data_IF_568946625488
#
_entry.id   IF_568946625488
#
_cell.length_a   1.000
_cell.length_b   1.000
_cell.length_c   1.000
_cell.angle_alpha   90.00
_cell.angle_beta   90.00
_cell.angle_gamma   90.00
#
_symmetry.space_group_name_H-M   'P 1'
#
loop_
_entity.id
_entity.type
_entity.pdbx_description
1 polymer ?
#
# COMPACT_ATOMS: atom_id res chain seq x y z
N UNK A 1 28.20 88.15 1.84
CA UNK A 1 27.06 87.57 0.93
C UNK A 1 26.25 86.94 1.72
N UNK A 2 24.92 87.52 0.98
CA UNK A 2 23.74 86.36 1.30
C UNK A 2 23.63 85.03 0.48
N UNK A 3 23.01 84.27 1.46
CA UNK A 3 21.48 83.54 1.19
C UNK A 3 20.95 82.79 1.63
N UNK A 4 20.36 83.22 2.29
CA UNK A 4 19.17 81.21 2.88
C UNK A 4 18.45 80.59 2.22
N UNK A 5 18.21 79.43 2.71
CA UNK A 5 16.75 78.74 2.39
C UNK A 5 16.81 77.13 2.84
N UNK A 6 16.55 77.49 3.93
CA UNK A 6 15.39 76.65 4.45
C UNK A 6 14.37 75.45 4.41
N UNK A 7 14.22 74.65 5.41
CA UNK A 7 13.70 73.16 5.51
C UNK A 7 12.34 73.12 5.27
N UNK A 8 12.11 71.99 4.54
CA UNK A 8 10.58 71.43 5.11
C UNK A 8 10.87 69.90 4.93
N UNK A 9 10.71 68.95 5.92
CA UNK A 9 10.22 67.72 5.63
C UNK A 9 9.06 67.72 4.99
N UNK A 10 8.69 66.73 4.80
CA UNK A 10 7.27 65.86 4.94
C UNK A 10 6.94 64.67 4.63
N UNK A 11 7.23 63.46 5.06
CA UNK A 11 6.50 62.23 5.41
C UNK A 11 5.73 61.66 3.64
N UNK A 12 6.32 60.14 3.51
CA UNK A 12 5.53 59.23 3.67
C UNK A 12 6.10 57.73 3.98
N UNK A 13 5.48 56.58 4.82
CA UNK A 13 5.79 55.18 5.00
C UNK A 13 5.84 54.63 4.18
N UNK A 14 7.04 53.74 4.08
CA UNK A 14 7.01 52.41 3.37
C UNK A 14 7.83 51.28 3.70
N UNK A 15 7.07 50.78 4.79
CA UNK A 15 8.24 49.18 5.43
C UNK A 15 8.59 48.49 4.19
N UNK A 16 9.06 48.65 3.60
CA UNK A 16 9.70 47.21 2.72
C UNK A 16 10.26 46.11 3.81
N UNK A 17 9.94 45.08 4.61
CA UNK A 17 9.99 43.74 5.43
C UNK A 17 10.78 43.04 4.13
N UNK A 18 12.15 42.97 3.85
CA UNK A 18 12.20 41.75 3.16
C UNK A 18 12.89 40.80 3.79
N UNK A 19 12.51 40.28 4.82
CA UNK A 19 12.87 39.05 5.95
C UNK A 19 13.04 38.14 4.70
N UNK A 20 13.93 37.79 4.33
CA UNK A 20 14.02 36.24 3.31
C UNK A 20 15.16 35.43 4.29
N UNK A 21 13.98 34.66 5.35
CA UNK A 21 14.28 33.57 5.69
C UNK A 21 14.93 32.71 4.99
N UNK A 22 16.06 32.71 4.68
CA UNK A 22 16.67 31.29 4.17
C UNK A 22 16.64 30.45 5.11
N UNK A 23 15.99 29.67 5.00
CA UNK A 23 15.53 28.71 5.87
C UNK A 23 16.59 27.31 5.34
N UNK A 24 17.67 27.49 5.63
CA UNK A 24 19.08 26.22 5.21
C UNK A 24 18.41 25.31 5.23
N UNK A 25 18.58 24.02 4.36
CA UNK A 25 18.12 23.08 4.50
C UNK A 25 18.50 22.20 5.79
N UNK A 26 18.19 22.04 6.58
CA UNK A 26 18.38 21.01 7.46
C UNK A 26 18.50 19.55 6.96
N UNK A 27 19.68 19.24 6.40
CA UNK A 27 19.97 17.66 6.43
C UNK A 27 18.88 16.77 6.74
N UNK A 28 17.87 16.15 6.59
CA UNK A 28 17.05 15.32 7.11
C UNK A 28 17.39 14.19 6.37
N UNK A 29 17.59 13.22 7.27
CA UNK A 29 18.19 11.84 7.17
C UNK A 29 16.57 11.35 6.82
N UNK A 30 16.38 10.50 5.39
CA UNK A 30 15.58 9.53 5.09
C UNK A 30 15.51 9.10 6.77
N UNK A 31 13.97 8.52 6.65
CA UNK A 31 13.37 7.52 7.84
C UNK A 31 14.23 5.78 7.60
N UNK A 32 14.51 5.25 8.87
CA UNK A 32 15.56 4.02 8.39
C UNK A 32 14.69 3.11 7.57
N UNK A 33 13.71 2.99 7.69
CA UNK A 33 12.76 2.18 6.79
C UNK A 33 12.58 1.96 5.82
N UNK A 34 12.24 3.33 4.99
CA UNK A 34 12.59 3.73 3.67
C UNK A 34 13.96 3.37 3.18
N UNK A 35 14.80 3.79 4.08
CA UNK A 35 16.45 3.41 3.33
C UNK A 35 16.85 2.16 2.84
N UNK A 36 16.03 1.06 4.29
CA UNK A 36 16.30 -0.03 4.13
C UNK A 36 15.24 -1.01 2.95
N UNK A 37 13.97 -0.24 2.79
CA UNK A 37 13.16 -0.34 1.94
C UNK A 37 14.07 -0.69 0.47
N UNK A 38 14.75 0.55 0.17
CA UNK A 38 15.18 1.27 -0.94
C UNK A 38 16.28 0.30 -1.38
N UNK A 39 17.62 -0.17 -0.87
CA UNK A 39 17.73 -1.02 -0.35
C UNK A 39 18.64 -2.62 -0.71
N UNK A 40 16.85 -3.22 -0.04
CA UNK A 40 16.37 -4.16 -0.13
C UNK A 40 15.69 -4.26 -1.71
N UNK A 41 15.30 -3.66 -2.42
CA UNK A 41 14.95 -3.69 -3.26
C UNK A 41 15.87 -3.76 -4.63
N UNK A 42 16.82 -2.46 -4.36
CA UNK A 42 18.20 -2.10 -5.12
C UNK A 42 18.72 -3.73 -5.72
N UNK A 43 18.91 -4.54 -4.00
CA UNK A 43 19.77 -5.31 -3.88
C UNK A 43 19.21 -6.82 -4.51
N UNK A 44 17.54 -7.11 -4.34
CA UNK A 44 16.84 -7.50 -4.90
C UNK A 44 16.63 -7.52 -6.06
N UNK A 45 16.60 -6.65 -6.79
CA UNK A 45 16.31 -6.44 -8.19
C UNK A 45 17.34 -6.47 -9.11
N UNK A 46 18.97 -6.42 -8.64
CA UNK A 46 19.70 -6.88 -9.04
C UNK A 46 19.70 -8.05 -9.92
N UNK A 47 19.93 -8.05 -11.28
CA UNK A 47 19.30 -9.12 -12.31
C UNK A 47 19.79 -10.38 -12.33
N UNK A 48 19.28 -10.99 -11.42
CA UNK A 48 19.53 -12.72 -11.50
C UNK A 48 21.11 -13.52 -10.65
N UNK A 49 21.80 -11.88 -10.22
CA UNK A 49 23.01 -12.75 -9.97
C UNK A 49 23.44 -12.26 -8.58
N UNK A 50 22.68 -12.74 -7.73
CA UNK A 50 22.56 -13.32 -6.32
C UNK A 50 22.38 -15.14 -6.24
N UNK A 51 23.32 -15.49 -5.40
CA UNK A 51 23.28 -17.12 -5.52
C UNK A 51 22.45 -17.39 -4.66
N UNK A 52 21.30 -17.52 -5.21
CA UNK A 52 19.78 -18.54 -5.12
C UNK A 52 19.49 -19.57 -6.33
N UNK A 53 19.51 -20.19 -5.97
CA UNK A 53 19.35 -21.74 -6.86
C UNK A 53 18.37 -21.34 -7.66
N UNK A 54 17.70 -21.12 -7.71
CA UNK A 54 16.40 -20.81 -8.64
C UNK A 54 16.05 -19.18 -9.51
N UNK A 55 17.07 -18.77 -9.72
CA UNK A 55 16.54 -17.35 -10.60
C UNK A 55 15.53 -16.59 -10.39
N UNK A 56 14.71 -17.09 -8.82
CA UNK A 56 13.21 -16.66 -8.53
C UNK A 56 13.24 -15.22 -8.33
N UNK A 57 12.87 -14.03 -9.11
CA UNK A 57 13.10 -12.96 -8.20
C UNK A 57 11.70 -12.57 -7.65
N UNK A 58 11.87 -12.34 -5.75
CA UNK A 58 11.10 -12.24 -5.20
C UNK A 58 10.76 -10.80 -4.80
N UNK A 59 11.38 -9.59 -4.88
CA UNK A 59 10.91 -8.42 -5.18
C UNK A 59 11.86 -7.70 -6.28
N UNK A 60 10.97 -6.92 -7.13
CA UNK A 60 12.05 -5.88 -8.26
C UNK A 60 10.88 -4.39 -7.48
N UNK A 61 12.09 -3.60 -8.72
CA UNK A 61 11.37 -2.45 -8.75
C UNK A 61 10.87 -2.55 -10.27
N UNK A 62 9.77 -1.54 -10.76
CA UNK A 62 8.50 -2.20 -11.43
C UNK A 62 9.61 -1.42 -13.16
N UNK A 63 8.65 -2.03 -14.18
CA UNK A 63 8.99 -1.34 -15.41
C UNK A 63 9.39 0.47 -15.44
N UNK A 64 8.39 0.88 -14.61
CA UNK A 64 8.76 2.29 -14.57
C UNK A 64 9.73 3.08 -13.84
N UNK A 65 10.33 1.94 -12.50
CA UNK A 65 10.73 2.63 -12.00
C UNK A 65 10.71 3.59 -10.99
N UNK A 66 8.95 3.41 -10.66
CA UNK A 66 8.45 4.87 -9.83
C UNK A 66 7.53 3.93 -8.93
N UNK A 67 8.28 2.39 -8.62
CA UNK A 67 7.56 1.69 -7.25
C UNK A 67 8.03 0.10 -7.54
N UNK A 68 7.61 -1.06 -6.82
CA UNK A 68 8.25 -2.02 -6.73
C UNK A 68 7.26 -3.13 -6.68
N UNK A 69 7.55 -4.08 -6.51
CA UNK A 69 6.73 -5.85 -6.81
C UNK A 69 7.18 -6.43 -6.18
N UNK A 70 6.54 -7.15 -5.12
CA UNK A 70 6.54 -8.32 -4.29
C UNK A 70 5.97 -9.09 -5.37
N UNK A 71 6.85 -10.36 -5.45
CA UNK A 71 6.30 -11.35 -6.32
C UNK A 71 5.73 -12.69 -5.83
N UNK A 72 6.81 -12.98 -4.89
CA UNK A 72 5.99 -13.82 -3.50
C UNK A 72 6.52 -13.48 -1.96
N UNK A 73 4.73 -13.12 -1.56
CA UNK A 73 5.38 -13.15 0.02
C UNK A 73 5.44 -13.33 0.90
N UNK A 74 5.30 -14.64 0.76
CA UNK A 74 6.00 -15.58 1.87
C UNK A 74 7.30 -16.04 1.78
N UNK A 75 8.56 -16.02 0.41
CA UNK A 75 9.09 -15.80 0.22
C UNK A 75 10.01 -14.67 1.10
N UNK A 76 9.27 -13.40 0.14
CA UNK A 76 9.60 -12.00 0.89
C UNK A 76 10.00 -11.88 2.30
N UNK A 77 8.71 -12.79 3.03
CA UNK A 77 8.72 -12.71 4.72
C UNK A 77 9.69 -13.60 5.39
N UNK A 78 10.28 -14.73 4.92
CA UNK A 78 11.16 -15.67 5.29
C UNK A 78 12.66 -15.14 5.14
N UNK A 79 12.53 -14.74 3.77
CA UNK A 79 14.31 -14.76 3.49
C UNK A 79 14.70 -13.40 3.36
N UNK A 80 13.19 -12.56 3.14
CA UNK A 80 13.97 -11.08 2.81
C UNK A 80 13.80 -10.11 4.02
N UNK A 81 12.63 -10.08 4.93
CA UNK A 81 12.52 -9.61 5.41
C UNK A 81 13.33 -9.20 6.78
N UNK A 82 13.80 -10.55 7.50
CA UNK A 82 14.79 -10.77 8.26
C UNK A 82 15.95 -10.04 8.72
N UNK A 83 16.26 -10.26 6.87
CA UNK A 83 18.05 -9.54 6.81
C UNK A 83 17.95 -8.24 6.96
N UNK A 84 17.13 -7.33 6.60
CA UNK A 84 16.56 -5.54 6.77
C UNK A 84 15.75 -5.35 8.25
N UNK A 85 15.08 -5.55 8.65
CA UNK A 85 13.77 -5.83 9.67
C UNK A 85 13.94 -6.90 10.47
N UNK A 86 13.81 -6.58 11.81
CA UNK A 86 13.36 -7.51 13.34
C UNK A 86 12.11 -7.83 13.25
N UNK A 87 11.56 -8.30 12.02
CA UNK A 87 10.44 -9.26 11.78
C UNK A 87 10.38 -10.06 10.28
N UNK A 88 9.81 -10.73 9.93
CA UNK A 88 9.30 -11.65 9.21
C UNK A 88 7.87 -11.66 8.76
N UNK A 89 7.05 -10.62 9.50
CA UNK A 89 6.02 -10.38 8.83
C UNK A 89 5.52 -9.57 7.92
N UNK A 90 5.03 -10.33 7.10
CA UNK A 90 4.79 -9.08 5.33
C UNK A 90 3.37 -7.94 6.08
N UNK A 91 2.36 -8.19 7.01
CA UNK A 91 1.30 -6.93 6.89
C UNK A 91 2.25 -6.05 7.58
N UNK A 92 3.07 -5.99 8.76
CA UNK A 92 4.06 -5.23 9.16
C UNK A 92 4.23 -4.23 8.23
N UNK A 93 4.87 -5.23 7.62
CA UNK A 93 6.35 -4.28 6.11
C UNK A 93 5.03 -3.07 5.74
N UNK A 94 3.68 -3.74 5.16
CA UNK A 94 2.25 -3.06 4.63
C UNK A 94 1.96 -1.99 5.33
N UNK A 95 1.83 -2.46 7.06
CA UNK A 95 1.48 -1.12 7.77
C UNK A 95 2.46 -0.03 7.48
N UNK A 96 4.03 -0.22 7.39
CA UNK A 96 4.96 0.96 7.54
C UNK A 96 5.29 1.51 6.14
N UNK A 97 4.11 0.74 4.79
CA UNK A 97 4.32 1.30 3.31
C UNK A 97 3.44 2.27 3.25
N UNK A 98 2.35 1.83 4.33
CA UNK A 98 0.93 2.62 4.58
C UNK A 98 1.37 4.10 5.00
N UNK A 99 1.51 3.86 6.30
CA UNK A 99 2.29 4.65 7.13
C UNK A 99 2.93 5.60 6.75
N UNK A 100 3.59 5.89 5.48
CA UNK A 100 4.64 6.90 4.81
C UNK A 100 3.76 6.94 3.09
N UNK A 101 2.72 6.59 3.27
CA UNK A 101 1.80 6.77 2.03
C UNK A 101 2.03 6.18 0.61
N UNK A 102 2.85 5.14 0.62
CA UNK A 102 2.62 3.99 -0.31
C UNK A 102 1.23 3.55 -0.77
N UNK A 103 1.33 4.06 -2.24
CA UNK A 103 -0.72 3.01 -2.82
C UNK A 103 -0.22 1.23 -3.00
N UNK A 104 -1.31 0.51 -3.03
CA UNK A 104 -0.96 -0.77 -3.76
C UNK A 104 -1.76 -0.08 -5.57
N UNK A 105 -1.10 -0.35 -6.10
CA UNK A 105 -1.55 -0.23 -7.87
C UNK A 105 -2.06 -1.34 -8.71
N UNK A 106 -2.17 -2.59 -7.87
CA UNK A 106 -2.49 -3.56 -8.64
C UNK A 106 -3.47 -4.91 -7.71
N UNK A 107 -4.55 -5.03 -8.05
CA UNK A 107 -5.54 -6.07 -7.19
C UNK A 107 -4.62 -7.18 -7.47
N UNK A 108 -4.22 -7.91 -8.65
CA UNK A 108 -3.56 -9.40 -8.97
C UNK A 108 -1.85 -9.45 -8.08
N UNK A 109 -1.55 -7.94 -8.17
CA UNK A 109 -0.13 -8.31 -7.59
C UNK A 109 -0.05 -7.45 -6.27
N UNK A 110 1.00 -7.61 -5.23
CA UNK A 110 1.67 -6.72 -4.78
C UNK A 110 2.46 -5.84 -4.81
N UNK A 111 2.30 -4.76 -6.35
CA UNK A 111 2.59 -3.54 -6.66
C UNK A 111 2.44 -2.45 -5.72
N UNK A 112 3.52 -1.43 -5.37
CA UNK A 112 3.26 -0.33 -4.59
C UNK A 112 4.29 0.57 -5.10
N UNK A 113 3.54 1.87 -5.22
CA UNK A 113 4.07 3.25 -5.63
C UNK A 113 4.12 4.00 -4.64
N UNK A 114 5.06 4.84 -4.93
CA UNK A 114 4.96 6.84 -3.89
C UNK A 114 5.92 7.27 -5.53
N UNK A 115 5.52 8.94 -5.06
CA UNK A 115 5.69 9.92 -5.94
C UNK A 115 7.42 10.01 -5.76
N UNK A 116 7.73 9.91 -4.21
CA UNK A 116 9.23 10.38 -4.09
C UNK A 116 10.04 8.84 -3.98
N UNK A 117 9.65 7.81 -4.29
CA UNK A 117 10.16 6.40 -4.28
C UNK A 117 10.33 6.00 -5.48
N UNK A 118 11.55 6.45 -5.95
CA UNK A 118 12.25 5.96 -7.13
C UNK A 118 13.47 5.46 -7.47
N UNK A 119 13.57 4.97 -8.62
CA UNK A 119 14.67 3.85 -8.94
C UNK A 119 16.17 4.93 -9.08
N UNK A 120 17.24 4.48 -8.41
CA UNK A 120 18.43 5.08 -8.60
C UNK A 120 18.06 6.83 -7.74
N UNK A 121 17.05 6.84 -6.96
CA UNK A 121 16.94 8.37 -6.85
C UNK A 121 16.96 8.86 -5.13
N UNK A 122 17.29 7.43 -4.64
CA UNK A 122 17.85 7.40 -3.01
C UNK A 122 17.67 9.10 -2.06
N UNK A 123 18.00 10.13 -2.85
CA UNK A 123 17.93 11.69 -2.27
C UNK A 123 16.73 11.78 -1.94
N UNK A 124 15.96 11.28 -2.75
CA UNK A 124 14.39 11.63 -2.72
C UNK A 124 13.54 11.24 -1.37
N UNK A 125 14.04 9.98 -0.99
CA UNK A 125 13.65 9.56 0.21
C UNK A 125 13.34 10.51 1.43
N UNK A 126 13.69 11.54 2.24
CA UNK A 126 14.00 12.94 2.66
C UNK A 126 12.82 13.22 2.75
N UNK A 127 12.40 13.09 1.39
CA UNK A 127 10.85 14.24 1.18
C UNK A 127 9.72 13.50 2.00
N UNK A 128 9.93 12.15 1.87
CA UNK A 128 8.66 10.80 2.04
C UNK A 128 8.48 11.06 3.27
N UNK A 129 7.43 11.92 4.14
CA UNK A 129 7.35 11.87 5.80
C UNK A 129 6.12 10.95 6.04
N UNK A 130 6.07 10.73 7.02
CA UNK A 130 5.03 9.80 8.03
C UNK A 130 3.17 10.85 7.64
N UNK A 131 2.58 9.85 7.10
CA UNK A 131 1.28 10.20 7.20
C UNK A 131 0.51 10.73 8.70
N UNK A 132 0.21 11.60 9.50
CA UNK A 132 -0.06 11.92 10.34
C UNK A 132 -1.98 11.16 10.82
N UNK A 133 -1.17 10.20 11.68
CA UNK A 133 -2.64 9.84 11.99
C UNK A 133 -3.18 10.96 12.59
N UNK A 134 -4.38 11.48 12.58
CA UNK A 134 -5.01 12.32 13.84
C UNK A 134 -5.64 11.36 14.27
N UNK A 135 -5.17 10.64 15.58
CA UNK A 135 -6.04 10.39 16.65
C UNK A 135 -7.42 9.72 16.13
N UNK A 136 -8.23 8.85 15.50
CA UNK A 136 -9.58 8.74 15.49
C UNK A 136 -10.39 9.04 16.53
N UNK A 137 -11.05 10.09 16.14
CA UNK A 137 -12.31 11.00 17.31
C UNK A 137 -13.10 10.13 17.49
N UNK A 138 -12.65 9.30 19.18
CA UNK A 138 -13.75 9.39 19.83
C UNK A 138 -14.06 10.73 20.37
N UNK A 139 -15.13 11.19 20.95
CA UNK A 139 -15.24 12.82 20.76
C UNK A 139 -14.69 13.56 21.38
N UNK A 140 -14.10 14.49 20.97
CA UNK A 140 -13.07 15.69 21.34
C UNK A 140 -14.44 16.96 21.60
N UNK A 141 -14.84 16.80 22.53
CA UNK A 141 -15.20 17.90 23.01
C UNK A 141 -14.93 19.49 22.98
N UNK A 142 -13.59 19.24 23.02
CA UNK A 142 -12.72 20.36 23.00
C UNK A 142 -11.55 20.52 21.75
N UNK A 143 -11.86 20.96 20.76
CA UNK A 143 -11.27 22.12 20.53
C UNK A 143 -11.26 22.40 18.97
N UNK A 144 -12.21 23.47 18.83
CA UNK A 144 -11.90 24.12 17.08
C UNK A 144 -10.62 24.67 16.60
N UNK A 145 -10.78 24.52 15.36
CA UNK A 145 -10.01 25.48 14.25
C UNK A 145 -10.12 24.89 12.92
N UNK A 146 -11.21 25.19 11.99
CA UNK A 146 -11.23 25.00 10.55
C UNK A 146 -9.73 25.69 10.04
N UNK A 147 -9.22 24.63 8.83
CA UNK A 147 -9.34 25.89 7.46
C UNK A 147 -8.27 24.32 6.40
N UNK A 148 -8.50 22.96 7.10
CA UNK A 148 -8.00 21.98 5.78
C UNK A 148 -8.86 20.64 5.54
N UNK A 149 -9.80 20.74 5.30
CA UNK A 149 -11.32 20.03 5.39
C UNK A 149 -11.75 19.48 4.00
N UNK A 150 -11.25 20.29 2.79
CA UNK A 150 -11.91 20.29 1.24
C UNK A 150 -10.79 18.88 0.64
N UNK A 151 -9.38 18.88 0.95
CA UNK A 151 -8.51 17.79 0.15
C UNK A 151 -8.26 16.19 1.18
N UNK A 152 -8.51 16.63 2.02
CA UNK A 152 -8.62 15.42 2.85
C UNK A 152 -9.67 14.37 2.69
N UNK A 153 -11.24 14.56 3.21
CA UNK A 153 -12.06 14.17 2.50
C UNK A 153 -12.28 13.92 1.19
N UNK A 154 -12.08 14.29 -0.06
CA UNK A 154 -11.95 13.81 -1.24
C UNK A 154 -11.10 12.28 -1.20
N UNK A 155 -10.15 12.39 -0.55
CA UNK A 155 -8.85 10.94 -0.79
C UNK A 155 -9.28 10.03 0.32
N UNK A 156 -10.09 10.13 1.42
CA UNK A 156 -10.74 9.57 2.40
C UNK A 156 -11.73 8.69 1.75
N UNK A 157 -12.41 9.95 0.93
CA UNK A 157 -13.98 9.04 0.32
C UNK A 157 -13.47 8.26 -0.86
N UNK A 158 -12.47 8.52 -1.86
CA UNK A 158 -12.23 7.62 -2.87
C UNK A 158 -11.16 6.51 -2.14
N UNK A 159 -10.50 6.56 -1.41
CA UNK A 159 -10.30 5.33 -0.39
C UNK A 159 -11.15 4.30 -0.18
N UNK A 160 -12.30 5.10 0.22
CA UNK A 160 -13.69 4.25 1.14
C UNK A 160 -14.44 3.56 -0.13
N UNK A 161 -14.78 4.71 -1.28
CA UNK A 161 -14.89 3.66 -2.42
C UNK A 161 -14.39 2.71 -3.21
N UNK A 162 -13.35 2.72 -2.69
CA UNK A 162 -12.54 1.49 -3.51
C UNK A 162 -12.29 0.38 -2.48
N UNK A 163 -12.51 0.82 -1.44
CA UNK A 163 -12.96 -0.53 -0.47
C UNK A 163 -13.72 -1.36 -0.15
N UNK A 164 -15.09 -0.23 -0.82
CA UNK A 164 -16.42 -0.98 -0.41
C UNK A 164 -16.37 -1.56 -1.78
N UNK A 165 -15.77 -0.83 -3.00
CA UNK A 165 -16.08 -1.67 -4.22
C UNK A 165 -15.53 -3.13 -4.06
N UNK A 166 -14.29 -2.82 -3.65
CA UNK A 166 -13.80 -4.42 -3.52
C UNK A 166 -14.55 -5.64 -2.40
N UNK A 167 -14.98 -4.78 -1.51
CA UNK A 167 -15.84 -5.75 -0.48
C UNK A 167 -17.21 -6.60 -1.12
N UNK A 168 -17.81 -5.76 -1.97
CA UNK A 168 -18.56 -6.07 -2.76
C UNK A 168 -17.97 -6.78 -4.06
N UNK A 169 -16.89 -7.28 -4.56
CA UNK A 169 -16.13 -7.53 -5.44
C UNK A 169 -16.36 -8.90 -4.96
N UNK A 170 -15.54 -9.08 -3.35
CA UNK A 170 -15.18 -10.21 -2.11
C UNK A 170 -16.37 -10.85 -2.11
N UNK A 171 -17.45 -10.32 -1.87
CA UNK A 171 -19.05 -10.80 -1.76
C UNK A 171 -19.28 -11.33 -3.11
N UNK A 172 -19.60 -11.30 -3.96
CA UNK A 172 -19.58 -11.84 -5.46
C UNK A 172 -18.78 -12.85 -5.50
N UNK A 173 -17.58 -13.20 -6.16
CA UNK A 173 -16.42 -14.30 -5.42
C UNK A 173 -17.29 -15.07 -4.60
N UNK A 174 -17.48 -14.70 -3.69
CA UNK A 174 -17.74 -15.70 -2.11
C UNK A 174 -18.88 -15.89 -2.53
N UNK A 175 -19.97 -15.36 -3.12
CA UNK A 175 -21.47 -16.57 -3.49
C UNK A 175 -20.81 -17.32 -4.88
N UNK A 176 -20.17 -16.99 -5.80
CA UNK A 176 -19.76 -17.96 -6.83
C UNK A 176 -19.11 -18.95 -6.38
N UNK A 177 -18.49 -19.16 -5.40
CA UNK A 177 -17.48 -20.19 -5.09
C UNK A 177 -18.62 -20.78 -4.42
N UNK A 178 -19.54 -20.41 -3.41
CA UNK A 178 -20.36 -21.30 -2.58
C UNK A 178 -21.25 -22.02 -3.73
N UNK A 179 -21.79 -21.28 -4.19
CA UNK A 179 -22.75 -22.37 -5.74
C UNK A 179 -22.04 -23.38 -6.18
N UNK A 180 -20.65 -23.06 -6.80
CA UNK A 180 -20.26 -23.91 -7.27
C UNK A 180 -19.41 -25.58 -6.20
N UNK A 181 -19.00 -24.80 -4.82
CA UNK A 181 -18.86 -25.97 -3.86
C UNK A 181 -20.78 -26.89 -3.47
N UNK A 182 -21.46 -25.68 -3.66
CA UNK A 182 -23.38 -26.35 -3.70
C UNK A 182 -23.19 -27.62 -4.96
N UNK A 183 -23.08 -26.98 -6.12
CA UNK A 183 -23.09 -27.78 -7.26
C UNK A 183 -22.25 -28.93 -7.50
N UNK A 184 -21.32 -29.30 -6.66
CA UNK A 184 -20.08 -30.01 -6.82
C UNK A 184 -20.61 -31.16 -5.96
N UNK A 185 -21.28 -30.52 -4.22
CA UNK A 185 -21.80 -31.86 -3.52
C UNK A 185 -22.94 -32.23 -3.77
N UNK A 186 -23.57 -31.82 -5.25
CA UNK A 186 -25.33 -32.16 -5.40
C UNK A 186 -24.87 -32.95 -6.73
N UNK A 187 -23.52 -33.07 -7.36
CA UNK A 187 -23.29 -33.60 -7.89
C UNK A 187 -22.44 -35.23 -7.48
N UNK A 188 -22.21 -34.85 -6.11
CA UNK A 188 -21.51 -35.85 -5.26
C UNK A 188 -21.98 -36.99 -4.76
N UNK A 189 -23.70 -36.05 -4.35
CA UNK A 189 -24.45 -36.97 -3.69
C UNK A 189 -25.32 -37.83 -4.50
N UNK A 190 -25.98 -37.38 -6.14
CA UNK A 190 -26.10 -38.06 -7.38
C UNK A 190 -25.36 -39.31 -7.28
N UNK A 191 -24.37 -39.47 -7.99
CA UNK A 191 -23.20 -40.70 -7.76
C UNK A 191 -23.39 -41.12 -6.68
N UNK A 192 -23.13 -41.12 -5.70
CA UNK A 192 -24.08 -41.70 -4.43
C UNK A 192 -24.76 -42.44 -4.52
N UNK A 193 -26.09 -41.69 -5.14
CA UNK A 193 -27.50 -42.40 -4.81
C UNK A 193 -27.22 -43.64 -6.24
N UNK A 194 -26.52 -43.37 -7.45
CA UNK A 194 -26.81 -43.92 -8.62
C UNK A 194 -25.71 -45.01 -8.24
N UNK A 195 -24.95 -45.22 -7.49
CA UNK A 195 -24.27 -46.18 -6.84
C UNK A 195 -24.58 -47.05 -5.99
N UNK A 196 -25.32 -46.41 -5.47
CA UNK A 196 -26.61 -47.22 -4.34
C UNK A 196 -27.66 -48.18 -5.13
N UNK A 197 -28.52 -47.31 -5.85
CA UNK A 197 -28.98 -48.30 -6.71
C UNK A 197 -28.75 -49.52 -7.71
N UNK A 198 -27.78 -49.25 -7.80
CA UNK A 198 -27.15 -50.52 -9.19
C UNK A 198 -26.81 -51.15 -8.21
N UNK A 199 -26.62 -51.47 -6.90
CA UNK A 199 -25.82 -51.89 -5.74
C UNK A 199 -26.84 -52.89 -5.24
N UNK A 200 -28.14 -52.35 -5.15
CA UNK A 200 -29.72 -52.25 -4.75
C UNK A 200 -30.48 -53.28 -6.10
N UNK A 201 -30.28 -52.94 -6.99
CA UNK A 201 -30.52 -53.71 -8.07
C UNK A 201 -30.42 -55.28 -8.68
N UNK A 202 -28.82 -55.23 -8.45
CA UNK A 202 -28.12 -56.70 -8.43
C UNK A 202 -28.46 -57.78 -7.88
N UNK A 203 -29.17 -57.45 -5.92
CA UNK A 203 -29.45 -58.15 -4.95
C UNK A 203 -30.55 -58.53 -5.29
N UNK A 204 -31.48 -58.03 -5.86
CA UNK A 204 -32.83 -58.23 -6.34
C UNK A 204 -32.75 -59.05 -7.73
N UNK A 205 -31.97 -58.97 -8.39
CA UNK A 205 -32.11 -60.53 -9.73
C UNK A 205 -31.43 -61.38 -9.39
N UNK A 206 -30.79 -61.34 -8.15
CA UNK A 206 -30.37 -62.75 -7.73
C UNK A 206 -31.04 -63.70 -6.79
N UNK A 207 -32.09 -63.00 -6.25
CA UNK A 207 -32.83 -63.51 -5.34
C UNK A 207 -34.20 -63.90 -6.30
N UNK A 208 -34.67 -63.57 -7.73
CA UNK A 208 -35.78 -64.02 -8.45
C UNK A 208 -35.41 -64.81 -9.54
N UNK A 209 -34.15 -65.47 -9.46
CA UNK A 209 -33.91 -66.91 -10.11
C UNK A 209 -33.41 -67.92 -9.11
N UNK A 210 -34.19 -68.37 -8.02
CA UNK A 210 -33.96 -69.61 -7.32
C UNK A 210 -35.37 -69.62 -6.99
#
# INVERSE_FOLDING_TARGET
MAANTLQLDQGTTSKISSSSSVKSPKTKCPAPFLSKTFDLIEEGGADGVGDHPHGKRIVSWNAEGNGFIVWSPAEFSELTLPRYFKHNNFSSFIRQLNTYGFKKTSSKQWEFKHEKFLKGRRHMLVEITRKKCEPSAFPAYLKASNDQENATHAIEETNLLILMEENKNLRREKLELQIQIAHFKALEMRLLDCLAQDMGSHRNKTRRLC
#
